data_IF_557602113955
#
_entry.id   IF_557602113955
#
_cell.length_a   1.000
_cell.length_b   1.000
_cell.length_c   1.000
_cell.angle_alpha   90.00
_cell.angle_beta   90.00
_cell.angle_gamma   90.00
#
_symmetry.space_group_name_H-M   'P 1'
#
loop_
_entity.id
_entity.type
_entity.pdbx_description
1 polymer ?
#
# COMPACT_ATOMS: atom_id res chain seq x y z
N UNK A 1 -53.16 6.78 16.42
CA UNK A 1 -52.12 7.10 15.40
C UNK A 1 -50.98 7.16 16.19
N UNK A 2 -49.68 6.67 16.06
CA UNK A 2 -48.23 6.74 16.11
C UNK A 2 -47.36 6.95 14.93
N UNK A 3 -46.91 7.48 14.90
CA UNK A 3 -46.33 7.15 13.50
C UNK A 3 -44.46 7.16 13.99
N UNK A 4 -44.11 6.34 13.91
CA UNK A 4 -42.26 5.86 14.26
C UNK A 4 -41.72 6.69 13.32
N UNK A 5 -41.33 7.45 13.56
CA UNK A 5 -40.31 7.83 12.22
C UNK A 5 -38.85 6.60 12.30
N UNK A 6 -39.07 6.18 11.47
CA UNK A 6 -37.85 5.35 10.87
C UNK A 6 -36.27 6.33 10.65
N UNK A 7 -35.16 6.19 11.85
CA UNK A 7 -34.43 7.05 11.64
C UNK A 7 -33.38 6.01 10.70
N UNK A 8 -33.41 6.08 9.48
CA UNK A 8 -32.37 5.59 8.88
C UNK A 8 -31.11 6.03 9.07
N UNK A 9 -29.87 5.17 9.93
CA UNK A 9 -28.68 5.35 9.95
C UNK A 9 -27.89 5.84 8.67
N UNK A 10 -28.05 6.82 8.57
CA UNK A 10 -27.48 7.91 7.64
C UNK A 10 -25.37 7.27 7.74
N UNK A 11 -25.01 6.91 6.90
CA UNK A 11 -23.45 6.52 6.60
C UNK A 11 -23.04 8.01 5.91
N UNK A 12 -21.99 8.18 6.45
CA UNK A 12 -21.16 9.40 6.02
C UNK A 12 -20.33 8.89 4.46
N UNK A 13 -21.27 9.38 3.45
CA UNK A 13 -20.32 8.49 2.28
C UNK A 13 -19.27 8.57 2.41
N UNK A 14 -18.14 9.47 2.82
CA UNK A 14 -16.82 9.79 2.54
C UNK A 14 -15.71 8.15 3.09
N UNK A 15 -16.56 6.67 3.73
CA UNK A 15 -15.49 5.70 4.00
C UNK A 15 -16.26 4.74 3.58
N UNK A 16 -17.19 4.64 2.78
CA UNK A 16 -17.58 3.03 1.72
C UNK A 16 -16.30 2.92 1.22
N UNK A 17 -15.72 1.59 1.69
CA UNK A 17 -14.61 0.85 0.89
C UNK A 17 -15.48 -0.26 -0.58
N UNK A 18 -16.03 0.10 -1.51
CA UNK A 18 -16.52 -0.58 -2.62
C UNK A 18 -15.37 -1.43 -2.90
N UNK A 19 -15.66 -2.78 -2.18
CA UNK A 19 -14.81 -3.88 -2.79
C UNK A 19 -15.12 -4.04 -3.76
N UNK A 20 -14.55 -3.57 -4.94
CA UNK A 20 -14.52 -4.53 -6.49
C UNK A 20 -13.68 -5.67 -6.16
N UNK A 21 -14.22 -6.72 -7.09
CA UNK A 21 -12.98 -7.84 -7.19
C UNK A 21 -11.44 -7.28 -7.87
N UNK A 22 -10.44 -7.62 -6.81
CA UNK A 22 -8.98 -7.20 -7.53
C UNK A 22 -9.30 -7.83 -8.56
N UNK A 23 -8.28 -7.05 -9.67
CA UNK A 23 -7.94 -7.37 -11.01
C UNK A 23 -6.75 -8.88 -10.83
N UNK A 24 -6.42 -9.17 -9.63
CA UNK A 24 -5.59 -9.93 -9.79
C UNK A 24 -5.98 -11.69 -9.03
N UNK A 25 -7.73 -11.76 -9.24
CA UNK A 25 -7.98 -12.96 -9.10
C UNK A 25 -8.43 -13.89 -10.48
N UNK A 26 -8.07 -12.99 -11.62
CA UNK A 26 -7.94 -13.56 -12.93
C UNK A 26 -7.17 -15.08 -13.06
N UNK A 27 -7.63 -16.02 -13.05
CA UNK A 27 -6.52 -17.17 -14.06
C UNK A 27 -4.99 -16.59 -14.86
N UNK A 28 -4.31 -16.69 -14.19
CA UNK A 28 -2.52 -16.58 -15.23
C UNK A 28 -1.84 -15.07 -15.43
N UNK A 29 -2.32 -14.33 -14.64
CA UNK A 29 -1.68 -13.07 -13.90
C UNK A 29 -1.15 -12.67 -12.59
N UNK A 30 -0.81 -13.85 -11.94
CA UNK A 30 -0.10 -14.03 -10.57
C UNK A 30 1.04 -13.49 -11.16
N UNK A 31 1.61 -12.41 -11.15
CA UNK A 31 2.99 -12.11 -10.88
C UNK A 31 3.43 -12.38 -9.33
N UNK A 32 3.94 -13.35 -8.94
CA UNK A 32 5.07 -13.49 -8.11
C UNK A 32 5.81 -12.49 -8.19
N UNK A 33 6.10 -11.68 -7.41
CA UNK A 33 7.03 -10.25 -6.95
C UNK A 33 7.88 -11.22 -6.00
N UNK A 34 8.68 -12.27 -7.51
CA UNK A 34 10.07 -13.00 -6.35
C UNK A 34 10.96 -12.31 -5.36
N UNK A 35 10.67 -12.26 -4.32
CA UNK A 35 11.23 -11.62 -3.12
C UNK A 35 12.47 -12.61 -2.68
N UNK A 36 13.07 -13.26 -3.63
CA UNK A 36 14.30 -13.99 -3.32
C UNK A 36 15.42 -13.07 -2.53
N UNK A 37 15.46 -12.23 -2.68
CA UNK A 37 16.22 -11.01 -1.62
C UNK A 37 15.93 -11.02 -0.52
N UNK A 38 16.08 -12.38 0.18
CA UNK A 38 15.21 -12.42 2.04
C UNK A 38 16.50 -12.43 2.66
N UNK A 39 17.76 -12.61 1.76
CA UNK A 39 19.02 -13.41 2.62
C UNK A 39 19.85 -11.60 2.88
N UNK A 40 19.36 -10.49 2.40
CA UNK A 40 20.05 -9.28 3.20
C UNK A 40 19.67 -8.66 4.19
N UNK A 41 18.37 -8.68 4.55
CA UNK A 41 17.42 -8.22 5.46
C UNK A 41 17.34 -8.41 7.16
N UNK A 42 17.92 -9.67 7.66
CA UNK A 42 18.10 -10.22 8.83
C UNK A 42 18.92 -9.45 9.57
N UNK A 43 19.90 -8.11 9.07
CA UNK A 43 21.07 -7.91 9.96
C UNK A 43 21.53 -5.85 10.03
N UNK A 44 20.14 -5.15 10.41
CA UNK A 44 20.61 -3.69 10.44
C UNK A 44 18.89 -3.44 11.56
N UNK A 45 19.35 -3.92 12.89
CA UNK A 45 18.81 -3.33 13.44
C UNK A 45 18.80 -1.57 14.26
N UNK A 46 18.43 -0.89 13.41
CA UNK A 46 18.81 0.50 13.01
C UNK A 46 17.57 1.69 14.16
N UNK A 47 17.72 2.52 14.73
CA UNK A 47 17.20 3.17 15.66
C UNK A 47 15.88 3.94 14.59
N UNK A 48 15.93 3.80 13.20
CA UNK A 48 15.53 4.52 12.58
C UNK A 48 14.43 3.92 12.04
N UNK A 49 14.20 3.12 12.37
CA UNK A 49 13.13 2.08 11.65
C UNK A 49 11.91 2.26 11.85
N UNK A 50 10.79 2.99 11.25
CA UNK A 50 10.02 3.31 11.69
C UNK A 50 8.40 2.25 12.24
N UNK A 51 8.49 2.90 13.62
CA UNK A 51 6.93 1.80 14.35
C UNK A 51 6.00 1.63 13.40
N UNK A 52 5.69 0.23 14.16
CA UNK A 52 5.22 -0.28 12.94
C UNK A 52 3.53 0.21 12.95
N UNK A 53 3.03 1.32 14.05
CA UNK A 53 2.01 2.50 13.70
C UNK A 53 2.35 3.47 12.05
N UNK A 54 3.69 3.91 11.70
CA UNK A 54 3.67 4.48 10.77
C UNK A 54 3.60 3.22 9.05
N UNK A 55 3.55 2.17 9.72
CA UNK A 55 3.54 1.25 8.19
C UNK A 55 1.65 1.22 7.83
N UNK A 56 0.62 1.68 8.87
CA UNK A 56 -0.21 1.90 8.30
C UNK A 56 -1.51 2.93 8.11
N UNK A 57 0.01 3.87 7.50
CA UNK A 57 0.03 5.13 6.54
C UNK A 57 -0.82 4.69 5.39
N UNK A 58 -1.66 5.73 4.94
CA UNK A 58 -1.61 5.95 3.13
C UNK A 58 -0.87 5.87 2.75
N UNK A 59 -1.02 5.22 1.17
CA UNK A 59 1.04 5.48 0.62
C UNK A 59 0.89 6.89 -0.31
N UNK A 60 0.44 7.94 -0.09
CA UNK A 60 0.36 9.31 -0.65
C UNK A 60 1.26 9.94 1.02
N UNK A 61 0.68 9.85 2.18
CA UNK A 61 1.17 10.32 3.35
C UNK A 61 2.26 9.77 3.56
N UNK A 62 2.23 8.55 4.03
CA UNK A 62 4.20 7.70 3.82
C UNK A 62 4.65 8.34 3.11
N UNK A 63 4.52 8.73 0.92
CA UNK A 63 5.78 9.11 0.41
C UNK A 63 5.51 10.93 1.47
N UNK A 64 4.97 11.64 1.63
CA UNK A 64 4.98 12.69 1.57
C UNK A 64 5.89 12.71 2.82
N UNK A 65 5.81 11.74 3.88
CA UNK A 65 6.50 11.80 4.91
C UNK A 65 8.26 11.23 4.86
N UNK A 66 8.55 10.20 4.15
CA UNK A 66 9.74 9.82 3.88
C UNK A 66 10.36 9.21 2.19
N UNK A 67 9.60 9.74 1.25
CA UNK A 67 9.50 10.01 0.00
C UNK A 67 11.28 10.73 -0.57
N UNK A 68 11.74 10.18 -1.71
CA UNK A 68 13.31 10.85 -1.86
C UNK A 68 12.97 12.48 -1.65
N UNK A 69 11.99 13.17 -2.01
CA UNK A 69 11.96 14.64 -2.19
C UNK A 69 11.63 14.92 -0.83
N UNK A 70 10.97 14.17 0.72
CA UNK A 70 11.09 14.92 1.61
C UNK A 70 12.24 14.52 2.30
N UNK A 71 13.16 13.46 1.83
CA UNK A 71 14.51 12.92 2.66
C UNK A 71 15.47 14.21 1.91
N UNK A 72 15.60 14.77 0.98
CA UNK A 72 16.31 15.36 0.08
C UNK A 72 17.43 14.74 -0.47
N UNK A 73 16.72 13.27 -1.49
CA UNK A 73 17.44 12.72 -1.81
C UNK A 73 17.11 12.40 -2.87
N UNK A 74 16.31 13.41 -4.17
CA UNK A 74 16.29 13.59 -5.35
C UNK A 74 17.54 14.02 -6.15
N UNK A 75 17.90 13.78 -7.36
CA UNK A 75 19.25 13.62 -8.20
C UNK A 75 19.07 15.02 -7.98
N UNK A 76 18.33 16.03 -8.61
CA UNK A 76 18.54 17.41 -8.14
C UNK A 76 18.48 18.15 -7.02
N UNK A 77 18.34 17.45 -6.28
CA UNK A 77 18.42 18.30 -4.41
C UNK A 77 19.69 17.73 -4.16
N UNK A 78 20.31 16.48 -4.56
CA UNK A 78 21.84 16.15 -4.24
C UNK A 78 23.10 16.81 -5.31
N UNK A 79 22.59 17.02 -6.28
CA UNK A 79 23.67 17.88 -7.67
C UNK A 79 23.82 19.40 -6.92
N UNK A 80 22.48 20.14 -6.56
CA UNK A 80 22.71 21.58 -5.89
C UNK A 80 23.71 21.54 -4.66
N UNK A 81 23.54 20.40 -3.81
CA UNK A 81 24.17 20.27 -2.93
C UNK A 81 25.62 19.75 -2.48
N UNK A 82 26.14 18.97 -3.96
CA UNK A 82 27.56 18.73 -4.19
C UNK A 82 28.50 19.14 -5.42
N UNK A 83 27.63 20.46 -5.44
CA UNK A 83 28.12 21.20 -6.74
C UNK A 83 27.33 22.34 -7.10
N UNK A 84 27.57 22.54 -8.19
CA UNK A 84 27.16 23.97 -8.24
C UNK A 84 26.58 24.27 -10.51
N UNK A 85 25.42 24.70 -10.46
CA UNK A 85 24.97 24.68 -11.45
C UNK A 85 25.95 25.68 -12.74
N UNK A 86 26.64 25.23 -13.73
CA UNK A 86 27.12 25.75 -15.11
C UNK A 86 26.70 26.65 -15.33
N UNK A 87 26.89 28.25 -15.14
CA UNK A 87 26.01 29.13 -15.80
C UNK A 87 26.93 29.48 -17.50
N UNK A 88 26.00 29.57 -18.89
CA UNK A 88 27.02 30.01 -19.07
C UNK A 88 26.21 31.49 -20.26
N UNK A 89 26.76 32.62 -19.93
CA UNK A 89 26.38 33.36 -20.38
C UNK A 89 26.80 34.75 -22.02
N UNK A 90 25.32 34.92 -22.26
CA UNK A 90 25.89 35.76 -23.52
C UNK A 90 26.66 36.73 -23.23
N UNK A 91 27.76 37.27 -23.85
CA UNK A 91 28.36 38.36 -23.91
C UNK A 91 27.93 39.50 -25.50
N UNK A 92 26.64 40.77 -25.27
CA UNK A 92 26.78 41.27 -26.57
C UNK A 92 27.49 41.84 -27.31
N UNK A 93 28.88 42.02 -26.83
CA UNK A 93 30.32 42.90 -27.41
C UNK A 93 30.71 41.82 -27.90
N UNK A 94 31.09 40.77 -27.68
CA UNK A 94 31.79 39.33 -28.00
C UNK A 94 30.90 38.83 -29.15
N UNK A 95 29.63 38.61 -28.74
CA UNK A 95 29.02 37.95 -30.01
C UNK A 95 28.96 36.86 -29.61
N UNK A 96 29.44 36.08 -28.92
CA UNK A 96 29.49 34.91 -28.54
C UNK A 96 29.32 34.11 -26.66
N UNK A 97 28.78 32.98 -26.87
CA UNK A 97 28.37 32.29 -25.31
C UNK A 97 29.54 32.40 -24.99
N UNK A 98 30.23 32.71 -23.43
CA UNK A 98 30.94 32.86 -22.49
C UNK A 98 30.51 31.97 -21.60
N UNK A 99 31.28 30.69 -21.35
CA UNK A 99 31.84 29.53 -20.37
C UNK A 99 32.64 29.45 -19.63
N UNK A 100 32.45 29.79 -18.22
CA UNK A 100 33.60 29.65 -17.30
C UNK A 100 34.34 28.93 -17.42
N UNK A 101 35.71 29.26 -18.16
CA UNK A 101 36.77 28.08 -18.28
C UNK A 101 38.10 27.65 -16.94
N UNK A 102 37.69 28.25 -15.84
CA UNK A 102 38.75 27.79 -14.85
C UNK A 102 38.62 26.41 -14.08
N UNK A 103 38.03 25.78 -14.78
CA UNK A 103 37.46 24.34 -14.28
C UNK A 103 38.00 23.66 -15.04
N UNK A 104 38.48 23.88 -16.50
CA UNK A 104 39.04 22.57 -16.81
C UNK A 104 39.88 21.18 -16.82
N UNK A 105 39.21 19.92 -16.70
CA UNK A 105 39.76 18.73 -15.82
C UNK A 105 39.87 18.88 -14.72
N UNK A 106 39.67 19.82 -13.72
CA UNK A 106 40.01 19.87 -12.69
C UNK A 106 38.68 19.42 -12.13
N UNK A 107 37.82 19.34 -12.04
CA UNK A 107 36.15 18.96 -11.49
C UNK A 107 35.31 17.49 -12.43
N UNK A 108 34.89 17.40 -11.69
CA UNK A 108 34.10 16.53 -12.57
C UNK A 108 32.44 17.01 -12.66
N UNK A 109 32.07 17.02 -14.04
CA UNK A 109 30.77 17.90 -14.73
C UNK A 109 30.08 16.67 -15.20
N UNK A 110 28.94 16.83 -14.29
CA UNK A 110 27.61 15.99 -14.51
C UNK A 110 26.14 17.12 -16.03
N UNK A 111 25.99 16.10 -16.58
CA UNK A 111 24.81 17.04 -16.93
C UNK A 111 23.66 16.15 -16.50
N UNK A 112 22.52 17.21 -16.19
CA UNK A 112 20.98 16.31 -16.09
C UNK A 112 20.42 16.00 -17.58
N UNK A 113 19.27 15.71 -17.10
CA UNK A 113 18.03 15.12 -18.40
C UNK A 113 18.02 16.50 -19.07
N UNK A 114 17.86 17.46 -18.40
CA UNK A 114 17.10 18.46 -19.02
C UNK A 114 18.36 19.51 -19.58
N UNK A 115 19.12 19.27 -19.95
CA UNK A 115 20.58 19.85 -20.36
C UNK A 115 21.55 20.79 -19.18
N UNK A 116 21.05 20.86 -18.77
CA UNK A 116 21.96 21.50 -17.27
C UNK A 116 22.89 20.51 -16.59
N UNK A 117 24.16 21.65 -16.74
CA UNK A 117 25.47 20.90 -16.22
C UNK A 117 25.70 21.34 -14.89
N UNK A 118 26.16 20.22 -14.35
CA UNK A 118 26.55 20.90 -12.82
C UNK A 118 28.29 20.29 -12.55
N UNK A 119 29.27 21.67 -12.16
CA UNK A 119 30.25 21.38 -11.79
C UNK A 119 30.20 20.57 -10.22
N UNK A 120 30.95 18.98 -9.99
CA UNK A 120 31.05 18.71 -8.40
C UNK A 120 32.32 19.35 -7.47
N UNK A 121 31.87 19.47 -6.23
CA UNK A 121 32.87 20.13 -5.35
C UNK A 121 33.63 19.30 -4.54
N UNK A 122 32.36 18.40 -4.12
CA UNK A 122 31.94 17.82 -3.00
C UNK A 122 33.13 16.84 -2.78
N UNK A 123 33.83 17.19 -1.53
CA UNK A 123 34.94 16.06 -0.76
C UNK A 123 34.32 14.49 -0.55
N UNK A 124 34.88 13.73 -1.09
CA UNK A 124 34.58 11.86 -0.85
C UNK A 124 33.82 11.61 0.34
N UNK A 125 34.02 12.11 1.05
CA UNK A 125 33.18 11.96 2.56
C UNK A 125 31.75 12.47 2.67
N UNK A 126 31.21 13.49 1.88
CA UNK A 126 29.90 13.88 1.73
C UNK A 126 29.09 13.05 0.64
N UNK A 127 30.11 12.62 -0.56
CA UNK A 127 29.56 11.64 -1.27
C UNK A 127 29.20 10.35 -0.58
N UNK A 128 30.28 9.47 0.26
CA UNK A 128 30.05 9.01 1.04
C UNK A 128 28.41 8.89 2.27
N UNK A 129 28.19 9.90 2.52
CA UNK A 129 27.08 9.83 3.66
C UNK A 129 26.28 9.79 2.52
N UNK A 130 26.08 10.65 1.71
CA UNK A 130 24.70 10.32 0.76
C UNK A 130 24.39 9.33 -0.04
N UNK A 131 25.87 8.35 -0.05
CA UNK A 131 25.68 6.80 -0.31
C UNK A 131 24.68 5.81 0.58
N UNK A 132 25.45 6.07 1.73
CA UNK A 132 24.65 5.60 2.98
C UNK A 132 23.43 5.45 3.05
N UNK A 133 23.28 6.96 3.19
CA UNK A 133 21.24 7.84 3.39
C UNK A 133 20.78 6.88 1.97
N UNK A 134 21.15 6.90 0.96
CA UNK A 134 19.96 6.43 -0.15
C UNK A 134 20.27 5.15 0.25
N UNK A 135 20.97 3.68 0.45
CA UNK A 135 21.00 2.26 1.00
C UNK A 135 19.89 2.33 1.77
N UNK A 136 20.29 3.34 2.95
CA UNK A 136 18.76 3.50 3.99
C UNK A 136 17.60 3.63 3.26
N UNK A 137 17.74 4.70 2.29
CA UNK A 137 16.20 5.09 2.14
C UNK A 137 15.64 3.95 0.61
N UNK A 138 16.99 2.83 0.06
CA UNK A 138 16.15 1.93 -0.91
C UNK A 138 16.05 0.95 0.33
N UNK A 139 16.30 0.68 1.75
CA UNK A 139 15.97 -0.30 2.48
C UNK A 139 14.53 -0.29 3.00
N UNK A 140 14.08 0.79 3.52
CA UNK A 140 12.80 2.08 3.70
C UNK A 140 12.11 1.48 2.55
N UNK A 141 12.15 1.59 1.23
CA UNK A 141 11.40 1.30 0.01
C UNK A 141 11.12 0.40 0.50
N UNK A 142 12.24 -1.06 0.37
CA UNK A 142 11.75 -2.44 0.06
C UNK A 142 11.05 -2.98 1.40
N UNK A 143 11.33 -1.92 2.20
CA UNK A 143 10.52 -2.60 3.52
C UNK A 143 9.09 -2.12 3.21
N UNK A 144 9.00 -1.10 2.82
CA UNK A 144 6.94 -0.75 2.70
C UNK A 144 7.03 -1.61 1.61
N UNK A 145 7.62 -1.57 0.55
CA UNK A 145 6.57 -2.29 -0.43
C UNK A 145 6.26 -3.73 -0.07
N UNK A 146 6.75 -4.32 0.46
CA UNK A 146 7.04 -5.66 1.07
C UNK A 146 5.31 -5.52 1.88
N UNK A 147 5.53 -4.51 2.92
CA UNK A 147 4.62 -4.53 3.53
C UNK A 147 3.05 -4.30 2.87
N UNK A 148 2.79 -3.56 1.76
CA UNK A 148 2.05 -3.03 0.87
C UNK A 148 1.24 -4.01 -0.06
N UNK A 149 2.87 -4.95 -0.55
CA UNK A 149 2.49 -6.60 -1.17
C UNK A 149 1.95 -7.76 -0.11
N UNK A 150 2.07 -7.40 0.85
CA UNK A 150 1.64 -8.75 1.84
C UNK A 150 0.51 -9.09 2.48
N UNK A 151 0.04 -10.68 2.33
CA UNK A 151 -1.56 -10.33 2.67
C UNK A 151 -2.40 -9.82 2.36
N UNK A 152 -3.72 -9.43 3.22
CA UNK A 152 -4.72 -9.02 3.00
C UNK A 152 -4.70 -7.64 2.14
N UNK A 153 -3.54 -6.81 2.52
CA UNK A 153 -3.22 -5.55 1.72
C UNK A 153 -2.52 -5.19 0.01
N UNK A 154 -2.32 -6.57 -0.13
CA UNK A 154 -2.38 -6.31 -1.70
C UNK A 154 -3.44 -6.52 -2.60
N UNK A 155 -5.04 -7.00 -2.35
CA UNK A 155 -5.72 -6.98 -2.42
C UNK A 155 -6.67 -6.03 -2.49
N UNK A 156 -6.47 -5.74 -1.15
CA UNK A 156 -7.70 -4.55 -0.29
C UNK A 156 -6.85 -3.14 -0.35
N UNK A 157 -5.51 -2.95 0.01
CA UNK A 157 -4.74 -1.80 0.15
C UNK A 157 -5.17 -1.70 1.85
N UNK A 158 -4.81 -0.69 2.17
CA UNK A 158 -4.42 -0.50 3.48
C UNK A 158 -5.61 0.28 4.02
N UNK A 159 -6.51 -0.56 4.70
CA UNK A 159 -7.50 0.10 5.79
C UNK A 159 -7.19 1.34 6.73
N UNK A 160 -7.06 2.34 6.58
CA UNK A 160 -6.90 2.88 8.07
C UNK A 160 -7.86 3.69 9.14
N UNK A 161 -9.28 3.55 8.31
CA UNK A 161 -10.37 3.93 8.84
C UNK A 161 -10.76 3.06 10.03
N UNK A 162 -11.02 4.38 11.28
CA UNK A 162 -11.60 3.38 12.26
C UNK A 162 -13.23 2.71 12.28
N UNK A 163 -13.88 2.83 11.29
CA UNK A 163 -15.23 2.14 11.02
C UNK A 163 -15.23 2.01 9.26
N UNK A 164 -15.57 0.22 9.40
CA UNK A 164 -15.71 0.22 7.35
C UNK A 164 -17.18 -1.04 7.17
N UNK A 165 -17.28 -0.34 6.56
CA UNK A 165 -18.49 -1.20 5.38
C UNK A 165 -18.45 -2.06 4.53
N UNK A 166 -18.08 -3.59 4.65
CA UNK A 166 -17.85 -4.13 3.24
C UNK A 166 -18.79 -4.40 2.94
N UNK A 167 -18.60 -3.63 1.39
CA UNK A 167 -19.61 -3.91 0.34
C UNK A 167 -19.15 -5.21 -0.29
N UNK A 168 -19.89 -6.45 -0.29
CA UNK A 168 -19.34 -7.90 -1.33
C UNK A 168 -20.48 -8.20 -2.69
N UNK A 169 -19.92 -7.68 -3.71
CA UNK A 169 -20.93 -8.53 -4.40
C UNK A 169 -19.99 -9.66 -5.75
N UNK A 170 -21.44 -10.66 -5.14
CA UNK A 170 -20.34 -12.36 -5.46
C UNK A 170 -21.58 -12.71 -6.29
N UNK A 171 -22.32 -11.90 -7.07
CA UNK A 171 -23.44 -12.56 -7.95
C UNK A 171 -23.08 -13.70 -9.16
N UNK A 172 -21.48 -12.85 -9.62
CA UNK A 172 -21.40 -13.71 -11.06
C UNK A 172 -19.81 -14.54 -10.61
N UNK A 173 -20.02 -14.70 -9.77
CA UNK A 173 -18.50 -15.32 -9.43
C UNK A 173 -18.28 -17.09 -9.01
N UNK A 174 -17.80 -17.52 -10.44
CA UNK A 174 -17.72 -19.25 -10.66
C UNK A 174 -17.08 -19.60 -9.19
N UNK A 175 -17.25 -20.73 -9.12
CA UNK A 175 -17.07 -21.70 -7.68
C UNK A 175 -15.61 -21.33 -7.14
N UNK A 176 -14.16 -21.52 -8.11
CA UNK A 176 -13.08 -20.75 -8.22
C UNK A 176 -12.94 -19.37 -7.20
N UNK A 177 -13.57 -18.73 -8.31
CA UNK A 177 -13.01 -16.89 -7.48
C UNK A 177 -13.63 -17.04 -6.42
N UNK A 178 -15.12 -17.68 -6.26
CA UNK A 178 -15.88 -17.44 -5.01
C UNK A 178 -14.90 -17.90 -3.82
N UNK A 179 -14.32 -19.37 -3.96
CA UNK A 179 -13.44 -19.71 -2.90
C UNK A 179 -12.34 -18.75 -2.17
N UNK A 180 -11.90 -18.06 -3.77
CA UNK A 180 -10.24 -17.41 -3.58
C UNK A 180 -10.76 -16.11 -2.91
N UNK A 181 -11.96 -15.86 -3.24
CA UNK A 181 -12.30 -14.26 -2.61
C UNK A 181 -12.61 -14.79 -1.17
N UNK A 182 -13.30 -15.58 -1.40
CA UNK A 182 -13.82 -16.34 0.59
C UNK A 182 -12.89 -16.19 1.48
N UNK A 183 -10.92 -16.63 1.47
CA UNK A 183 -9.88 -16.81 1.31
C UNK A 183 -9.76 -15.14 1.71
N UNK A 184 -9.54 -14.79 0.71
CA UNK A 184 -8.64 -13.29 0.82
C UNK A 184 -10.14 -12.09 1.84
N UNK A 185 -11.07 -12.69 1.96
CA UNK A 185 -11.65 -11.84 3.13
C UNK A 185 -11.65 -12.26 4.35
N UNK A 186 -10.96 -13.55 4.49
CA UNK A 186 -11.16 -14.13 6.02
C UNK A 186 -9.82 -13.63 6.12
N UNK A 187 -8.75 -13.57 5.48
CA UNK A 187 -7.54 -12.93 5.60
C UNK A 187 -7.48 -10.80 5.81
N UNK A 188 -8.43 -10.81 5.09
CA UNK A 188 -9.01 -9.27 5.55
C UNK A 188 -9.27 -8.91 6.82
N UNK A 189 -10.30 -9.36 7.52
CA UNK A 189 -10.73 -9.63 8.62
C UNK A 189 -9.99 -9.61 9.61
N UNK A 190 -9.26 -11.18 9.47
CA UNK A 190 -8.29 -11.05 11.05
C UNK A 190 -7.03 -10.39 10.85
N UNK A 191 -6.13 -9.69 9.43
CA UNK A 191 -5.25 -9.18 9.66
C UNK A 191 -5.24 -8.06 9.62
N UNK A 192 -6.57 -7.02 8.82
CA UNK A 192 -6.61 -5.61 9.09
C UNK A 192 -8.21 -5.06 9.97
N UNK A 193 -9.44 -5.76 9.52
CA UNK A 193 -10.63 -5.58 10.48
C UNK A 193 -10.49 -5.76 11.78
N UNK A 194 -10.08 -6.89 12.23
CA UNK A 194 -9.50 -7.12 14.00
C UNK A 194 -8.78 -5.89 14.68
N UNK A 195 -8.24 -5.44 13.78
CA UNK A 195 -7.69 -3.52 14.06
C UNK A 195 -8.73 -2.50 14.40
N UNK A 196 -9.24 -2.44 13.77
CA UNK A 196 -9.84 -1.13 13.53
C UNK A 196 -11.25 -1.14 14.52
N UNK A 197 -12.06 -0.37 14.91
CA UNK A 197 -13.50 -0.26 16.05
C UNK A 197 -14.38 -0.97 15.42
N UNK A 198 -14.71 -0.59 14.29
CA UNK A 198 -16.22 -1.29 13.79
C UNK A 198 -16.47 -1.26 12.62
N UNK A 199 -16.92 -2.83 12.51
CA UNK A 199 -17.16 -2.89 11.03
C UNK A 199 -18.58 -3.40 10.67
N UNK A 200 -19.28 -3.51 9.29
CA UNK A 200 -20.15 -4.38 9.17
C UNK A 200 -20.05 -4.69 7.57
N UNK A 201 -20.65 -6.01 7.29
CA UNK A 201 -20.64 -6.48 6.04
C UNK A 201 -21.91 -6.47 4.96
N UNK A 202 -22.16 -5.86 3.95
CA UNK A 202 -23.11 -6.02 2.98
C UNK A 202 -23.24 -6.99 2.08
N UNK A 203 -23.81 -8.06 1.65
CA UNK A 203 -24.00 -9.01 0.45
C UNK A 203 -24.99 -8.05 -0.09
N UNK A 204 -24.32 -7.65 -1.76
CA UNK A 204 -25.24 -7.69 -2.99
C UNK A 204 -25.58 -8.87 -3.50
N UNK A 205 -27.02 -9.39 -3.18
CA UNK A 205 -27.79 -10.34 -4.02
C UNK A 205 -28.94 -9.77 -4.78
N UNK A 206 -30.13 -10.41 -4.82
CA UNK A 206 -31.19 -10.14 -5.63
C UNK A 206 -32.04 -9.24 -4.56
N UNK A 207 -31.70 -9.93 -3.17
CA UNK A 207 -31.97 -9.73 -2.08
C UNK A 207 -30.56 -9.47 -1.09
N UNK A 208 -30.61 -7.38 -1.08
CA UNK A 208 -28.91 -7.41 -0.53
C UNK A 208 -29.54 -7.45 1.50
N UNK A 209 -28.75 -8.54 1.80
CA UNK A 209 -28.53 -9.13 2.78
C UNK A 209 -27.24 -8.53 4.16
N UNK A 210 -27.59 -7.85 5.05
CA UNK A 210 -26.76 -7.30 5.61
C UNK A 210 -26.88 -8.55 6.86
N UNK A 211 -25.06 -7.95 7.26
CA UNK A 211 -24.83 -9.05 8.15
C UNK A 211 -24.81 -8.96 9.61
N UNK A 212 -24.92 -7.30 9.98
CA UNK A 212 -25.85 -7.37 11.09
C UNK A 212 -26.44 -5.84 10.94
N UNK A 213 -27.71 -5.14 11.27
CA UNK A 213 -27.97 -3.89 11.26
C UNK A 213 -27.67 -2.47 11.46
N UNK A 214 -26.57 -2.82 12.22
CA UNK A 214 -25.93 -1.66 12.54
C UNK A 214 -24.34 -2.24 12.67
N UNK A 215 -23.42 -1.29 12.43
CA UNK A 215 -21.47 -1.59 12.78
C UNK A 215 -21.58 -1.83 13.89
N UNK A 216 -20.82 -3.19 14.17
CA UNK A 216 -20.71 -3.83 15.54
C UNK A 216 -19.12 -3.94 15.40
N UNK A 217 -18.91 -3.77 17.15
CA UNK A 217 -16.87 -3.53 17.05
C UNK A 217 -16.16 -4.68 16.57
N UNK A 218 -14.89 -4.66 16.24
CA UNK A 218 -14.44 -5.75 15.51
C UNK A 218 -13.13 -6.33 16.88
N UNK A 219 -14.29 -6.73 18.08
CA UNK A 219 -14.23 -7.84 18.54
C UNK A 219 -13.56 -9.51 18.03
N UNK A 220 -12.89 -10.47 18.31
CA UNK A 220 -12.57 -11.22 17.90
C UNK A 220 -13.45 -12.68 18.04
N UNK A 221 -14.56 -12.16 18.69
CA UNK A 221 -16.10 -13.26 18.39
C UNK A 221 -16.79 -12.91 17.23
N UNK A 222 -16.75 -11.49 17.13
CA UNK A 222 -17.59 -11.00 16.00
C UNK A 222 -16.76 -11.01 14.53
N UNK A 223 -15.52 -11.32 14.95
CA UNK A 223 -14.52 -11.19 13.55
C UNK A 223 -14.88 -12.84 12.99
N UNK A 224 -14.79 -13.95 14.30
CA UNK A 224 -14.97 -14.83 13.91
C UNK A 224 -16.55 -15.36 13.41
N UNK A 225 -17.17 -15.19 13.89
CA UNK A 225 -18.76 -14.92 13.41
C UNK A 225 -19.15 -14.25 11.93
N UNK A 226 -18.49 -13.50 11.16
CA UNK A 226 -18.48 -12.69 10.42
C UNK A 226 -17.58 -14.13 8.94
N UNK A 227 -16.44 -14.47 9.48
CA UNK A 227 -15.62 -15.24 9.32
C UNK A 227 -16.81 -16.62 8.84
N UNK A 228 -17.34 -17.06 9.62
CA UNK A 228 -18.54 -17.93 9.67
C UNK A 228 -19.39 -17.98 8.67
N UNK A 229 -20.01 -16.90 9.15
CA UNK A 229 -21.19 -16.26 8.07
C UNK A 229 -20.92 -16.62 6.50
N UNK A 230 -19.75 -17.21 6.22
CA UNK A 230 -19.23 -18.07 5.05
C UNK A 230 -19.91 -19.35 4.69
N UNK A 231 -20.76 -20.03 5.40
CA UNK A 231 -21.65 -21.18 5.35
C UNK A 231 -23.03 -20.72 4.87
N UNK A 232 -23.67 -19.65 5.85
CA UNK A 232 -25.13 -19.39 5.26
C UNK A 232 -25.20 -18.65 3.30
N UNK A 233 -23.86 -18.40 3.18
CA UNK A 233 -24.25 -17.33 1.56
C UNK A 233 -23.61 -18.45 1.59
N UNK A 234 -22.66 -19.31 0.95
CA UNK A 234 -22.16 -20.79 0.01
C UNK A 234 -23.63 -21.71 0.06
N UNK A 235 -24.81 -21.58 0.84
CA UNK A 235 -25.58 -22.47 1.06
C UNK A 235 -26.55 -21.72 -0.52
N UNK A 236 -26.92 -20.57 -0.19
CA UNK A 236 -27.84 -19.58 -0.55
C UNK A 236 -27.29 -19.12 -2.13
N UNK A 237 -26.17 -19.32 -2.52
CA UNK A 237 -25.58 -19.67 -3.81
C UNK A 237 -25.53 -20.57 -4.56
N UNK A 238 -26.29 -21.88 -3.80
CA UNK A 238 -26.46 -23.38 -4.15
C UNK A 238 -25.40 -24.48 -4.32
N UNK A 239 -24.21 -23.53 -3.91
CA UNK A 239 -22.99 -24.79 -3.20
C UNK A 239 -23.32 -25.62 -2.35
N UNK A 240 -23.30 -27.23 -2.80
CA UNK A 240 -23.34 -28.38 -1.76
C UNK A 240 -22.95 -28.31 -0.54
N UNK A 241 -23.44 -28.25 0.68
CA UNK A 241 -23.08 -28.31 2.17
C UNK A 241 -21.44 -28.95 1.88
N UNK A 242 -21.12 -30.52 1.41
CA UNK A 242 -19.92 -31.19 1.15
C UNK A 242 -18.86 -29.94 0.59
N UNK A 243 -19.36 -28.98 -0.09
CA UNK A 243 -18.14 -28.15 -1.21
C UNK A 243 -18.05 -26.96 -0.42
N UNK A 244 -18.43 -26.56 0.76
CA UNK A 244 -17.98 -25.53 1.57
C UNK A 244 -17.57 -26.04 3.32
N UNK A 245 -16.93 -27.06 2.99
CA UNK A 245 -16.70 -27.14 3.76
C UNK A 245 -14.92 -28.00 3.71
N UNK A 246 -13.69 -27.10 4.02
CA UNK A 246 -12.16 -27.73 3.44
C UNK A 246 -12.54 -28.95 4.73
N UNK A 247 -12.32 -30.39 3.96
CA UNK A 247 -11.56 -32.03 4.82
C UNK A 247 -10.70 -31.77 5.44
N UNK A 248 -10.26 -30.89 6.54
CA UNK A 248 -9.39 -30.59 7.09
C UNK A 248 -9.14 -30.43 8.85
N UNK A 249 -10.73 -30.21 9.21
CA UNK A 249 -11.44 -30.34 10.36
C UNK A 249 -11.49 -31.17 11.01
N UNK A 250 -11.51 -32.38 10.86
CA UNK A 250 -11.78 -33.79 11.45
C UNK A 250 -10.81 -34.14 12.54
N UNK A 251 -10.52 -32.96 13.42
CA UNK A 251 -9.19 -33.62 14.68
C UNK A 251 -9.25 -32.62 15.85
N UNK A 252 -10.15 -32.36 16.10
CA UNK A 252 -10.81 -31.57 17.65
C UNK A 252 -12.06 -32.17 18.06
N UNK A 253 -12.20 -33.19 18.56
CA UNK A 253 -12.90 -33.41 19.70
C UNK A 253 -12.78 -32.77 20.93
#
# INVERSE_FOLDING_TARGET
>A
MMTSKTERASFSASSAALLAIPYSITPGQSRNFDLTTSSYIASTGSSTDPPYLYSQLKSKEWIQRYGLKSQKLTFDQILQQIGFKRVESFDPVIGKTITAKYAGNLYHEVQQDNGDRYVLTCRPEKLREYHHRLIRMLNLLRKRLLFITNGSRRLFGIIGEPSVCLVCDCKNFDHGIFNQFQISLTNLLKEQISKIKKFNIIWVSNDNEQFREQPIDANASNIDQAVWARVKIGISFGLGLSEVWPKYWYGCD
#
